data_IF_163069825104
#
_entry.id   IF_163069825104
#
_cell.length_a   1.000
_cell.length_b   1.000
_cell.length_c   1.000
_cell.angle_alpha   90.00
_cell.angle_beta   90.00
_cell.angle_gamma   90.00
#
_symmetry.space_group_name_H-M   'P 1'
#
loop_
_entity.id
_entity.type
_entity.pdbx_description
1 polymer ?
#
# COMPACT_ATOMS: atom_id res chain seq x y z
N UNK A 1 19.35 -12.02 -10.48
CA UNK A 1 18.75 -10.68 -11.25
C UNK A 1 18.28 -9.49 -9.52
N UNK A 2 19.03 -8.59 -9.10
CA UNK A 2 18.85 -7.02 -8.02
C UNK A 2 17.28 -6.89 -8.37
N UNK A 3 16.06 -7.36 -8.12
CA UNK A 3 15.17 -6.62 -8.09
C UNK A 3 14.66 -5.45 -7.24
N UNK A 4 14.99 -5.08 -5.94
CA UNK A 4 14.88 -4.18 -5.42
C UNK A 4 15.04 -2.79 -6.07
N UNK A 5 14.12 -1.81 -6.36
CA UNK A 5 14.00 -0.38 -6.54
C UNK A 5 14.74 0.44 -5.20
N UNK A 6 15.72 1.10 -5.85
CA UNK A 6 16.02 2.48 -4.91
C UNK A 6 15.01 3.04 -5.14
N UNK A 7 14.76 4.55 -3.86
CA UNK A 7 13.26 4.75 -3.47
C UNK A 7 13.95 5.90 -4.96
N UNK A 8 14.47 6.19 -5.09
CA UNK A 8 14.50 7.28 -6.76
C UNK A 8 14.47 6.85 -8.25
N UNK A 9 14.33 5.53 -7.93
CA UNK A 9 14.14 4.98 -9.03
C UNK A 9 12.07 4.47 -9.02
N UNK A 10 11.71 4.14 -7.73
CA UNK A 10 10.42 3.86 -7.54
C UNK A 10 9.72 5.52 -7.98
N UNK A 11 10.11 6.48 -7.07
CA UNK A 11 9.93 7.58 -7.06
C UNK A 11 9.87 8.15 -8.26
N UNK A 12 10.57 8.00 -9.32
CA UNK A 12 10.23 8.01 -11.21
C UNK A 12 9.36 6.97 -11.92
N UNK A 13 9.65 6.42 -11.54
CA UNK A 13 8.48 5.23 -12.33
C UNK A 13 7.12 5.60 -11.62
N UNK A 14 6.94 5.96 -10.59
CA UNK A 14 5.40 6.47 -10.40
C UNK A 14 5.20 7.84 -10.55
N UNK A 15 5.77 8.70 -11.02
CA UNK A 15 5.72 10.06 -11.63
C UNK A 15 5.31 8.70 -12.97
N UNK A 16 5.98 8.75 -13.87
CA UNK A 16 5.90 8.47 -15.29
C UNK A 16 4.27 7.32 -14.90
N UNK A 17 4.11 6.40 -14.22
CA UNK A 17 2.72 6.14 -14.28
C UNK A 17 1.61 6.87 -14.11
N UNK A 18 1.68 7.96 -13.09
CA UNK A 18 0.90 9.10 -13.32
C UNK A 18 0.53 9.86 -14.23
N UNK A 19 1.76 10.15 -15.02
CA UNK A 19 1.96 10.60 -16.44
C UNK A 19 0.63 10.10 -17.32
N UNK A 20 0.88 8.33 -17.50
CA UNK A 20 0.26 7.38 -18.72
C UNK A 20 -1.20 7.24 -18.09
N UNK A 21 -1.37 7.64 -16.87
CA UNK A 21 -2.35 7.39 -16.63
C UNK A 21 -3.17 8.68 -17.08
N UNK A 22 -2.93 9.96 -16.97
CA UNK A 22 -3.57 11.16 -16.93
C UNK A 22 -3.38 11.54 -18.75
N UNK A 23 -2.67 10.82 -19.57
CA UNK A 23 -2.54 10.58 -20.78
C UNK A 23 -3.52 9.94 -21.58
N UNK A 24 -4.34 8.31 -20.56
CA UNK A 24 -5.15 7.66 -21.13
C UNK A 24 -3.98 6.68 -21.91
N UNK A 25 -2.69 6.68 -21.54
CA UNK A 25 -1.84 5.81 -23.04
C UNK A 25 -1.40 4.83 -21.21
N UNK A 26 -2.32 3.98 -20.75
CA UNK A 26 -2.29 2.99 -19.47
C UNK A 26 -3.09 1.55 -20.57
N UNK A 27 -2.69 0.95 -21.62
CA UNK A 27 -3.84 -0.01 -22.41
C UNK A 27 -3.53 -1.30 -21.75
N UNK A 28 -2.32 -1.68 -20.98
CA UNK A 28 -2.13 -2.93 -20.45
C UNK A 28 -2.39 -2.17 -18.93
N UNK A 29 -2.93 -1.71 -18.20
CA UNK A 29 -3.31 -1.19 -17.03
C UNK A 29 -1.89 -1.46 -16.27
N UNK A 30 -0.29 -0.97 -16.80
CA UNK A 30 0.95 -0.88 -16.24
C UNK A 30 0.56 0.05 -15.14
N UNK A 31 0.51 1.53 -15.03
CA UNK A 31 0.73 2.16 -14.71
C UNK A 31 -1.05 2.52 -13.58
N UNK A 32 -2.20 1.97 -14.10
CA UNK A 32 -2.58 1.55 -12.68
C UNK A 32 -2.54 0.43 -11.69
N UNK A 33 -1.81 -0.66 -12.55
CA UNK A 33 -1.06 -1.60 -11.20
C UNK A 33 -0.13 -1.25 -10.70
N UNK A 34 0.94 -0.36 -11.31
CA UNK A 34 1.73 0.04 -10.64
C UNK A 34 1.57 1.08 -9.14
N UNK A 35 0.71 1.92 -9.51
CA UNK A 35 -0.19 2.60 -8.41
C UNK A 35 -1.21 2.43 -7.57
N UNK A 36 -1.55 1.48 -7.81
CA UNK A 36 -2.68 0.38 -6.94
C UNK A 36 -1.63 -0.13 -6.19
N UNK A 37 -0.78 -1.11 -6.69
CA UNK A 37 0.43 -1.69 -5.23
C UNK A 37 0.99 -1.02 -4.75
N UNK A 38 1.39 0.10 -5.68
CA UNK A 38 2.58 0.98 -4.24
C UNK A 38 1.74 1.64 -3.10
N UNK A 39 0.11 1.99 -3.72
CA UNK A 39 -0.58 2.55 -2.61
C UNK A 39 -1.10 1.07 -1.41
N UNK A 40 -0.98 -0.48 -1.74
CA UNK A 40 -1.20 -1.06 -0.85
C UNK A 40 -0.36 -1.33 -0.26
N UNK A 41 0.72 -1.49 -0.47
CA UNK A 41 1.97 -1.26 -0.28
C UNK A 41 2.33 -0.28 1.07
N UNK A 42 1.81 0.74 0.91
CA UNK A 42 1.48 1.75 2.00
C UNK A 42 1.34 1.49 3.07
N UNK A 43 -0.21 0.88 2.59
CA UNK A 43 -1.06 0.66 3.90
C UNK A 43 -1.11 -1.03 4.55
N UNK A 44 -0.55 -1.39 3.71
CA UNK A 44 0.29 -2.75 4.39
C UNK A 44 1.27 -2.58 5.94
N UNK A 45 2.40 -1.34 5.38
CA UNK A 45 3.13 -1.21 5.70
C UNK A 45 2.59 -0.16 7.27
N UNK A 46 1.79 0.35 6.70
CA UNK A 46 0.78 1.22 8.23
C UNK A 46 0.26 -0.15 9.19
N UNK A 47 -0.40 -1.44 8.49
CA UNK A 47 -1.00 -2.13 9.45
C UNK A 47 -0.02 -2.68 10.10
N UNK A 48 1.41 -2.75 9.49
CA UNK A 48 2.80 -3.61 10.09
C UNK A 48 3.53 -2.88 11.59
N UNK A 49 2.91 -1.42 11.40
CA UNK A 49 3.72 -0.43 12.09
C UNK A 49 2.63 -0.15 13.22
N UNK A 50 1.10 -0.70 12.76
CA UNK A 50 0.16 -0.46 14.05
C UNK A 50 0.10 -1.97 15.06
N UNK A 51 0.21 -3.09 13.99
CA UNK A 51 0.70 -4.44 14.72
C UNK A 51 1.84 -4.26 15.87
N UNK A 52 3.17 -4.24 15.09
CA UNK A 52 4.03 -4.03 16.19
C UNK A 52 3.79 -2.96 17.58
N UNK A 53 3.30 -1.46 17.18
CA UNK A 53 3.22 -0.98 18.63
C UNK A 53 2.05 -1.86 19.13
N UNK A 54 0.89 -2.44 18.34
CA UNK A 54 -0.33 -3.00 19.63
C UNK A 54 1.03 -4.40 20.23
N UNK A 55 1.09 -4.97 19.61
CA UNK A 55 1.92 -6.45 20.31
C UNK A 55 3.34 -5.54 21.56
N UNK A 56 3.48 -4.87 21.28
CA UNK A 56 4.80 -3.96 22.49
C UNK A 56 3.69 -2.88 23.46
N UNK A 57 2.37 -2.98 23.04
CA UNK A 57 1.83 -2.10 24.23
C UNK A 57 1.61 -2.80 24.90
N UNK A 58 0.85 -3.88 25.13
CA UNK A 58 0.56 -5.06 26.17
C UNK A 58 -0.56 -4.80 26.10
N UNK A 59 -0.79 -5.18 24.72
CA UNK A 59 -2.79 -4.88 23.96
C UNK A 59 -3.83 -4.15 24.82
N UNK A 60 -3.00 -2.53 24.59
CA UNK A 60 -3.75 -1.46 24.84
C UNK A 60 -4.80 -1.41 24.01
N UNK A 61 -5.84 -0.95 24.82
CA UNK A 61 -7.02 -0.97 23.39
C UNK A 61 -7.28 0.49 22.86
N UNK A 62 -6.06 1.66 22.67
CA UNK A 62 -6.33 2.71 21.93
C UNK A 62 -5.54 1.38 20.67
N UNK A 63 -4.45 1.06 20.71
CA UNK A 63 -3.49 0.57 19.90
C UNK A 63 -4.33 -0.66 19.06
N UNK A 64 -5.21 -1.34 19.74
CA UNK A 64 -6.01 -2.01 19.26
C UNK A 64 -6.67 -1.90 18.07
N UNK A 65 -7.43 -0.48 18.44
CA UNK A 65 -8.51 0.70 17.55
C UNK A 65 -7.95 0.89 16.56
N UNK A 66 -6.50 1.27 16.61
CA UNK A 66 -5.53 1.82 15.38
C UNK A 66 -5.29 0.48 14.63
N UNK A 67 -4.76 -0.47 15.23
CA UNK A 67 -4.71 -1.80 14.27
C UNK A 67 -6.04 -2.19 13.54
N UNK A 68 -7.15 -2.42 13.95
CA UNK A 68 -8.29 -2.53 13.19
C UNK A 68 -8.83 -1.57 12.11
N UNK A 69 -8.46 0.01 12.34
CA UNK A 69 -8.91 0.97 11.35
C UNK A 69 -7.29 0.70 10.29
N UNK A 70 -6.35 0.50 10.62
CA UNK A 70 -5.49 0.04 9.71
C UNK A 70 -5.98 -1.13 8.70
N UNK A 71 -6.25 -2.50 9.35
CA UNK A 71 -6.80 -3.53 8.50
C UNK A 71 -8.00 -2.84 7.31
N UNK A 72 -9.02 -2.28 8.04
CA UNK A 72 -9.91 -1.86 7.66
C UNK A 72 -9.65 -0.86 6.23
N UNK A 73 -8.40 -0.12 6.17
CA UNK A 73 -7.84 0.50 4.92
C UNK A 73 -7.89 -0.15 3.79
N UNK A 74 -6.92 -1.06 4.21
CA UNK A 74 -6.50 -2.34 3.49
C UNK A 74 -7.58 -2.97 2.55
N UNK A 75 -8.35 -3.88 3.48
CA UNK A 75 -9.59 -4.04 2.59
C UNK A 75 -10.37 -3.07 2.00
N UNK A 76 -10.56 -1.97 1.93
CA UNK A 76 -11.39 -0.66 1.35
C UNK A 76 -10.59 -0.86 -0.43
N UNK A 77 -9.10 -1.05 -0.21
CA UNK A 77 -8.33 -1.24 -1.20
C UNK A 77 -8.22 -1.75 -1.98
N UNK A 78 -8.33 -3.28 -1.64
CA UNK A 78 -8.11 -5.05 -1.63
C UNK A 78 -9.44 -5.46 -1.88
N UNK A 79 -10.20 -5.35 -3.12
CA UNK A 79 -11.55 -6.76 -2.59
C UNK A 79 -10.69 -7.77 -2.67
N UNK A 80 -10.27 -8.22 -1.61
CA UNK A 80 -10.33 -9.07 -0.69
C UNK A 80 -11.34 -10.19 -0.85
N UNK A 81 -11.95 -11.17 -1.19
CA UNK A 81 -13.01 -11.58 -0.91
C UNK A 81 -12.92 -12.07 0.90
N UNK A 82 -14.16 -11.52 1.56
CA UNK A 82 -14.38 -12.26 2.65
C UNK A 82 -13.82 -13.40 2.62
N UNK A 83 -13.28 -13.90 3.80
CA UNK A 83 -13.08 -15.24 4.13
C UNK A 83 -14.06 -15.71 5.03
#
# INVERSE_FOLDING_TARGET
MHTSLTKAELDRALIKATEMWEKSDDSDYLAKSLLYHNQLVKELDAVYKAAKLYLHSGNGAKEHTKLIRAIDKVEQIEPIKKW
#
